data_IF_557054408638
#
_entry.id   IF_557054408638
#
_cell.length_a   1.000
_cell.length_b   1.000
_cell.length_c   1.000
_cell.angle_alpha   90.00
_cell.angle_beta   90.00
_cell.angle_gamma   90.00
#
_symmetry.space_group_name_H-M   'P 1'
#
loop_
_entity.id
_entity.type
_entity.pdbx_description
1 polymer ?
#
# COMPACT_ATOMS: atom_id res chain seq x y z
N UNK A 1 -18.84 4.31 -16.29
CA UNK A 1 -18.62 4.88 -18.02
C UNK A 1 -18.30 6.26 -17.86
N UNK A 2 -19.14 7.24 -17.48
CA UNK A 2 -19.36 8.21 -18.05
C UNK A 2 -18.00 9.27 -17.33
N UNK A 3 -18.46 9.06 -16.24
CA UNK A 3 -16.94 9.76 -15.14
C UNK A 3 -15.93 9.82 -15.53
N UNK A 4 -15.40 8.14 -15.78
CA UNK A 4 -14.50 8.06 -16.70
C UNK A 4 -13.50 8.44 -18.30
N UNK A 5 -15.01 8.56 -18.75
CA UNK A 5 -14.65 9.07 -20.11
C UNK A 5 -14.37 10.49 -19.95
N UNK A 6 -15.69 11.67 -18.92
CA UNK A 6 -15.78 12.97 -18.63
C UNK A 6 -14.07 13.34 -18.40
N UNK A 7 -13.36 12.28 -16.87
CA UNK A 7 -11.94 12.50 -16.74
C UNK A 7 -11.15 12.20 -17.68
N UNK A 8 -11.27 11.45 -18.73
CA UNK A 8 -10.21 10.78 -19.86
C UNK A 8 -10.29 12.05 -20.90
N UNK A 9 -11.37 13.13 -21.14
CA UNK A 9 -11.37 13.85 -22.41
C UNK A 9 -11.07 15.44 -21.53
N UNK A 10 -10.97 15.56 -20.27
CA UNK A 10 -10.78 16.94 -19.96
C UNK A 10 -9.11 17.05 -19.22
N UNK A 11 -8.26 15.75 -19.56
CA UNK A 11 -7.15 15.70 -19.49
C UNK A 11 -6.69 15.82 -17.71
N UNK A 12 -7.66 15.31 -17.08
CA UNK A 12 -7.49 14.94 -15.82
C UNK A 12 -6.59 13.77 -15.23
N UNK A 13 -6.91 12.89 -16.53
CA UNK A 13 -6.29 11.63 -16.28
C UNK A 13 -4.53 11.62 -16.99
N UNK A 14 -4.47 13.01 -17.89
CA UNK A 14 -3.02 12.98 -18.71
C UNK A 14 -1.88 13.41 -17.13
N UNK A 15 -0.70 13.21 -17.40
CA UNK A 15 0.15 13.58 -16.18
C UNK A 15 0.26 12.73 -15.01
N UNK A 16 -1.13 11.69 -14.84
CA UNK A 16 -0.57 11.01 -14.03
C UNK A 16 0.49 9.94 -13.44
N UNK A 17 1.17 10.15 -12.48
CA UNK A 17 2.53 9.46 -12.32
C UNK A 17 2.12 8.54 -10.92
N UNK A 18 2.65 7.46 -10.79
CA UNK A 18 2.81 6.60 -9.47
C UNK A 18 4.21 5.96 -9.30
N UNK A 19 4.34 6.82 -8.15
CA UNK A 19 5.50 6.06 -6.92
C UNK A 19 4.96 4.90 -6.53
N UNK A 20 6.38 3.76 -6.81
CA UNK A 20 6.07 2.74 -5.71
C UNK A 20 7.26 2.70 -4.90
N UNK A 21 6.96 2.36 -3.51
CA UNK A 21 7.95 2.00 -2.85
C UNK A 21 7.74 0.77 -1.41
N UNK A 22 9.05 0.21 -1.24
CA UNK A 22 9.01 -0.75 -0.05
C UNK A 22 7.99 0.04 1.07
N UNK A 23 7.23 -0.56 1.94
CA UNK A 23 6.87 -0.37 3.46
C UNK A 23 8.41 -0.44 4.24
N UNK A 24 8.30 0.78 4.83
CA UNK A 24 9.51 0.29 5.89
C UNK A 24 8.82 -0.77 6.93
N UNK A 25 9.97 -1.43 8.06
CA UNK A 25 9.67 -2.62 8.24
C UNK A 25 8.96 -3.82 7.79
N UNK A 26 8.50 -3.95 6.53
CA UNK A 26 8.23 -4.96 5.71
C UNK A 26 8.36 -5.42 4.92
N UNK A 27 10.17 -5.25 4.69
CA UNK A 27 11.10 -5.80 3.57
C UNK A 27 11.30 -7.52 4.22
N UNK A 28 12.39 -7.48 2.91
CA UNK A 28 13.13 -8.96 3.48
C UNK A 28 13.94 -9.62 4.27
N UNK A 29 15.00 -7.95 4.46
CA UNK A 29 15.90 -7.82 5.49
C UNK A 29 15.23 -7.88 6.92
N UNK A 30 13.71 -7.49 7.36
CA UNK A 30 13.24 -7.19 8.45
C UNK A 30 12.78 -8.96 8.87
N UNK A 31 12.14 -9.66 8.05
CA UNK A 31 11.34 -10.91 8.35
C UNK A 31 11.77 -11.37 6.97
N UNK A 32 12.68 -12.53 6.43
CA UNK A 32 12.78 -13.04 5.68
C UNK A 32 12.01 -14.09 5.28
N UNK A 33 11.21 -15.10 6.63
CA UNK A 33 10.76 -16.22 6.41
C UNK A 33 8.55 -16.00 6.60
N UNK A 34 8.85 -14.33 6.76
CA UNK A 34 7.13 -14.15 6.41
C UNK A 34 7.25 -13.53 5.02
N UNK A 35 8.19 -13.11 4.56
CA UNK A 35 8.45 -12.24 3.14
C UNK A 35 8.48 -13.78 1.98
N UNK A 36 9.18 -14.66 2.14
CA UNK A 36 9.42 -15.77 1.18
C UNK A 36 8.70 -16.95 1.71
N UNK A 37 7.52 -17.72 1.36
CA UNK A 37 7.41 -18.75 1.38
C UNK A 37 8.12 -19.81 0.14
N UNK A 38 8.24 -21.07 0.33
CA UNK A 38 9.09 -21.48 -0.24
C UNK A 38 8.02 -22.56 -0.50
N UNK A 39 7.99 -23.24 -2.24
CA UNK A 39 6.38 -24.13 -2.78
C UNK A 39 7.53 -24.84 -3.02
N UNK A 40 8.90 -25.05 -3.55
CA UNK A 40 9.60 -25.73 -4.12
C UNK A 40 10.95 -25.47 -4.57
N UNK A 41 11.80 -26.66 -4.92
CA UNK A 41 13.46 -26.22 -5.19
C UNK A 41 13.26 -24.90 -6.09
N UNK A 42 12.45 -24.62 -6.95
CA UNK A 42 12.43 -24.00 -8.27
C UNK A 42 11.47 -22.90 -8.27
N UNK A 43 10.67 -23.12 -7.06
CA UNK A 43 9.76 -22.04 -6.83
C UNK A 43 9.23 -21.27 -5.38
N UNK A 44 9.20 -19.71 -5.59
CA UNK A 44 8.70 -19.59 -4.26
C UNK A 44 7.76 -18.60 -4.17
N UNK A 45 6.84 -17.96 -3.26
CA UNK A 45 5.72 -17.05 -3.37
C UNK A 45 6.14 -15.97 -2.25
N UNK A 46 6.97 -14.88 -3.31
CA UNK A 46 7.62 -13.45 -2.47
C UNK A 46 6.27 -12.60 -1.76
N UNK A 47 6.36 -12.32 -0.91
CA UNK A 47 5.13 -11.28 -0.46
C UNK A 47 6.07 -9.88 -0.77
N UNK A 48 5.28 -9.40 -1.66
CA UNK A 48 5.90 -7.69 -1.42
C UNK A 48 4.37 -6.60 -0.88
N UNK A 49 4.92 -6.42 -0.05
CA UNK A 49 4.15 -4.91 1.08
C UNK A 49 4.32 -3.56 0.00
N UNK A 50 3.94 -3.13 -0.81
CA UNK A 50 4.23 -1.64 -1.46
C UNK A 50 3.12 -0.29 -0.97
N UNK A 51 3.93 0.61 -0.91
CA UNK A 51 3.09 2.02 -0.77
C UNK A 51 3.53 2.36 -2.27
N UNK A 52 1.77 2.45 -3.05
CA UNK A 52 2.09 2.80 -4.59
C UNK A 52 0.98 4.44 -4.12
N UNK A 53 1.58 5.67 -4.50
CA UNK A 53 1.53 6.57 -4.66
C UNK A 53 1.12 7.45 -6.01
N UNK A 54 -0.01 8.39 -6.30
CA UNK A 54 -0.16 8.57 -7.41
C UNK A 54 -0.50 9.90 -7.20
N UNK A 55 0.47 10.54 -7.76
CA UNK A 55 0.51 12.12 -8.29
C UNK A 55 -0.06 12.51 -10.04
N UNK A 56 -0.75 13.82 -9.65
CA UNK A 56 -1.31 15.10 -10.67
C UNK A 56 -0.20 16.10 -10.55
N UNK A 57 0.56 16.24 -11.05
CA UNK A 57 1.53 16.94 -11.33
C UNK A 57 2.46 16.87 -9.75
N UNK A 58 2.34 18.11 -8.97
CA UNK A 58 3.19 17.97 -7.74
C UNK A 58 2.06 17.52 -6.52
N UNK A 59 0.25 17.59 -6.81
CA UNK A 59 -0.17 17.07 -5.71
C UNK A 59 -0.51 15.71 -5.97
N UNK A 60 -0.07 14.91 -4.62
CA UNK A 60 -0.46 13.62 -4.41
C UNK A 60 -2.14 12.84 -4.20
N UNK A 61 -2.50 12.51 -4.87
CA UNK A 61 -4.06 12.77 -5.14
C UNK A 61 -4.74 11.05 -4.83
N UNK A 62 -3.69 10.35 -4.58
CA UNK A 62 -3.91 8.87 -3.89
C UNK A 62 -2.51 8.24 -2.98
N UNK A 63 -2.97 7.57 -1.94
CA UNK A 63 -1.95 7.17 -1.67
C UNK A 63 -2.49 5.29 -1.10
N UNK A 64 -2.03 4.22 -1.58
CA UNK A 64 -2.58 2.84 -1.35
C UNK A 64 -1.42 1.94 -0.61
N UNK A 65 -1.41 1.27 0.31
CA UNK A 65 -0.65 0.72 1.22
C UNK A 65 -1.29 -0.85 0.17
N UNK A 66 -0.75 -1.69 -0.71
CA UNK A 66 -1.05 -3.13 -1.10
C UNK A 66 -0.07 -4.03 -1.14
N UNK A 67 -0.77 -5.31 -0.29
CA UNK A 67 0.57 -6.77 -0.39
C UNK A 67 -0.05 -7.41 -1.57
N UNK A 68 0.95 -7.59 -2.03
CA UNK A 68 0.92 -8.66 -3.72
C UNK A 68 1.90 -9.72 -3.31
N UNK A 69 0.91 -10.72 -3.51
CA UNK A 69 1.84 -12.61 -3.47
C UNK A 69 2.07 -12.98 -4.94
N UNK A 70 3.68 -12.39 -5.38
CA UNK A 70 4.21 -13.12 -6.85
C UNK A 70 5.25 -13.75 -6.19
N UNK A 71 4.76 -14.83 -7.59
CA UNK A 71 5.47 -16.05 -7.78
C UNK A 71 6.27 -15.86 -8.37
N UNK A 72 7.47 -16.57 -7.88
CA UNK A 72 9.04 -16.49 -8.40
C UNK A 72 9.38 -17.96 -8.56
N UNK A 73 9.94 -17.87 -9.93
CA UNK A 73 10.56 -19.44 -10.65
C UNK A 73 11.84 -19.49 -10.93
N UNK A 74 12.43 -20.47 -11.20
CA UNK A 74 13.72 -20.49 -11.12
C UNK A 74 13.44 -20.71 -12.53
N UNK A 75 14.40 -20.00 -13.88
CA UNK A 75 14.61 -20.22 -15.08
C UNK A 75 15.77 -20.13 -15.32
N UNK A 76 16.14 -22.02 -16.07
CA UNK A 76 17.42 -21.74 -16.93
C UNK A 76 17.75 -20.92 -18.17
N UNK A 77 18.49 -19.91 -17.94
CA UNK A 77 18.48 -19.05 -18.76
C UNK A 77 20.13 -18.54 -18.75
N UNK A 78 20.29 -18.47 -19.93
CA UNK A 78 22.30 -17.78 -20.20
C UNK A 78 22.24 -16.65 -18.73
N UNK A 79 22.83 -16.89 -17.52
CA UNK A 79 23.58 -15.49 -17.23
C UNK A 79 23.81 -14.27 -17.16
N UNK A 80 24.38 -14.40 -18.80
CA UNK A 80 24.87 -12.59 -19.20
C UNK A 80 23.53 -12.39 -19.67
N UNK A 81 22.38 -12.48 -20.20
CA UNK A 81 21.16 -12.43 -20.01
C UNK A 81 20.20 -11.87 -19.01
N UNK A 82 20.56 -12.77 -17.92
CA UNK A 82 19.37 -12.80 -16.54
C UNK A 82 20.27 -13.22 -15.60
N UNK A 83 21.35 -12.63 -14.59
CA UNK A 83 22.31 -13.33 -13.70
C UNK A 83 21.90 -13.63 -12.51
N UNK A 84 20.54 -13.85 -12.60
CA UNK A 84 19.49 -14.48 -11.39
C UNK A 84 19.13 -15.34 -11.95
N UNK A 85 18.46 -15.84 -12.64
CA UNK A 85 17.94 -17.02 -12.93
C UNK A 85 16.33 -17.25 -12.42
N UNK A 86 15.70 -15.92 -12.27
CA UNK A 86 14.54 -16.00 -11.95
C UNK A 86 13.77 -15.13 -12.64
N UNK A 87 12.63 -15.40 -12.83
CA UNK A 87 11.14 -15.12 -13.56
C UNK A 87 10.41 -14.62 -12.55
N UNK A 88 9.17 -13.66 -12.63
CA UNK A 88 7.90 -13.53 -12.38
C UNK A 88 6.92 -14.47 -12.99
N UNK A 89 6.19 -15.17 -12.16
CA UNK A 89 5.01 -15.80 -12.68
C UNK A 89 3.66 -15.41 -12.04
N UNK A 90 3.39 -13.97 -12.39
CA UNK A 90 2.21 -13.56 -11.84
C UNK A 90 1.73 -13.50 -10.58
N UNK A 91 0.79 -13.58 -9.99
CA UNK A 91 0.84 -13.47 -8.80
C UNK A 91 0.02 -14.94 -8.23
N UNK A 92 0.25 -15.49 -6.45
CA UNK A 92 -0.45 -16.21 -6.05
C UNK A 92 -1.76 -16.50 -5.60
N UNK A 93 -2.70 -15.26 -5.55
CA UNK A 93 -3.82 -14.26 -5.51
C UNK A 93 -4.08 -12.96 -5.67
N UNK A 94 -4.80 -12.75 -5.42
CA UNK A 94 -5.23 -11.59 -5.47
C UNK A 94 -4.94 -10.48 -4.80
N UNK A 95 -3.90 -9.21 -4.99
CA UNK A 95 -3.33 -8.47 -4.40
C UNK A 95 -4.17 -7.35 -2.87
N UNK A 96 -3.82 -7.58 -2.09
CA UNK A 96 -4.88 -7.28 -1.18
C UNK A 96 -4.60 -5.87 -0.87
N UNK A 97 -5.64 -5.06 -0.09
CA UNK A 97 -5.19 -3.45 0.06
C UNK A 97 -4.81 -3.97 2.16
N UNK A 98 -3.37 -3.11 2.09
CA UNK A 98 -3.21 -3.75 3.98
C UNK A 98 -3.85 -2.31 4.69
N UNK A 99 -4.85 -2.33 5.31
CA UNK A 99 -5.59 -1.42 6.24
C UNK A 99 -4.51 -0.80 6.70
N UNK A 100 -4.55 0.62 6.80
CA UNK A 100 -3.53 1.29 7.57
C UNK A 100 -4.63 2.09 8.79
N UNK A 101 -4.34 1.79 10.37
CA UNK A 101 -5.14 2.21 11.06
C UNK A 101 -5.61 3.34 11.38
N UNK A 102 -7.09 4.20 11.48
CA UNK A 102 -7.50 5.47 10.88
C UNK A 102 -6.76 6.05 12.18
N UNK A 103 -6.43 7.43 11.72
CA UNK A 103 -5.61 8.14 12.42
C UNK A 103 -6.73 8.60 13.80
N UNK A 104 -6.55 8.48 14.94
CA UNK A 104 -7.30 8.16 16.32
C UNK A 104 -7.77 9.74 16.49
N UNK A 105 -9.08 10.26 15.57
CA UNK A 105 -9.51 11.76 15.64
C UNK A 105 -9.57 12.21 17.87
N UNK A 106 -8.39 13.04 17.69
CA UNK A 106 -9.21 13.62 19.23
C UNK A 106 -10.28 13.43 19.45
N UNK A 107 -10.60 13.21 20.57
CA UNK A 107 -12.52 13.00 20.94
C UNK A 107 -12.61 14.65 20.85
N UNK A 108 -13.76 14.83 20.26
CA UNK A 108 -14.48 16.35 20.67
C UNK A 108 -14.38 16.57 22.03
N UNK A 109 -13.22 17.68 22.80
CA UNK A 109 -13.59 17.72 24.05
C UNK A 109 -14.92 18.85 24.61
N UNK A 110 -15.71 17.44 25.39
CA UNK A 110 -16.75 17.60 25.53
C UNK A 110 -16.67 19.20 26.72
N UNK A 111 -17.43 20.08 26.03
CA UNK A 111 -17.90 21.20 27.11
C UNK A 111 -18.41 21.02 28.09
N UNK A 112 -18.23 20.39 29.25
CA UNK A 112 -19.44 20.85 30.56
C UNK A 112 -19.58 22.18 30.63
N UNK A 113 -21.19 22.43 30.51
CA UNK A 113 -21.37 23.52 31.10
C UNK A 113 -21.16 23.40 32.59
N UNK A 114 -20.27 24.26 32.86
CA UNK A 114 -20.56 24.85 34.40
C UNK A 114 -21.67 25.36 34.80
N UNK A 115 -21.69 24.93 35.90
CA UNK A 115 -23.49 24.85 37.14
C UNK A 115 -22.70 26.03 37.83
N UNK A 116 -23.30 27.54 38.23
CA UNK A 116 -23.01 28.24 39.15
C UNK A 116 -23.47 27.87 40.38
N UNK A 117 -22.96 27.07 41.46
CA UNK A 117 -23.82 27.25 42.78
C UNK A 117 -23.43 28.58 43.18
N UNK A 118 -24.58 28.98 44.00
CA UNK A 118 -24.13 30.13 45.00
C UNK A 118 -26.15 30.79 44.89
N UNK A 119 -26.33 30.57 46.70
CA UNK A 119 -25.92 30.40 47.69
C UNK A 119 -27.18 31.42 48.90
N UNK A 120 -27.09 31.00 49.92
CA UNK A 120 -28.22 30.90 51.18
C UNK A 120 -28.88 32.30 51.09
N UNK A 121 -30.08 32.21 51.57
CA UNK A 121 -30.72 33.13 52.70
C UNK A 121 -30.32 34.55 52.92
N UNK A 122 -31.60 34.99 53.51
CA UNK A 122 -32.26 34.39 54.65
C UNK A 122 -33.66 34.73 55.16
#
# INVERSE_FOLDING_TARGET
RADYDYRRSTGELRQRVRGIYEIPGRGYGDDPTARVRTVSDRDWVVTLDITADEYYGAEQVKRALVRYPVKVTKVDIDPARNPFGLALDCYDGTPQRISTPEPTRPASGGLSPHAPQGGNTP
#
